data_IF_929658053646
#
_entry.id   IF_929658053646
#
_cell.length_a   1.000
_cell.length_b   1.000
_cell.length_c   1.000
_cell.angle_alpha   90.00
_cell.angle_beta   90.00
_cell.angle_gamma   90.00
#
_symmetry.space_group_name_H-M   'P 1'
#
loop_
_entity.id
_entity.type
_entity.pdbx_description
1 polymer ?
#
# COMPACT_ATOMS: atom_id res chain seq x y z
N UNK A 1 13.37 23.42 -14.09
CA UNK A 1 13.66 22.40 -12.97
C UNK A 1 14.71 22.75 -11.79
N UNK A 2 14.39 22.88 -10.57
CA UNK A 2 15.11 22.88 -9.74
C UNK A 2 16.41 22.21 -9.43
N UNK A 3 17.45 22.03 -8.96
CA UNK A 3 18.42 21.58 -8.50
C UNK A 3 17.78 19.85 -8.03
N UNK A 4 16.86 20.16 -6.87
CA UNK A 4 16.48 19.09 -6.29
C UNK A 4 15.35 18.14 -7.02
N UNK A 5 14.44 18.71 -8.24
CA UNK A 5 13.71 17.86 -9.34
C UNK A 5 14.85 16.97 -10.36
N UNK A 6 16.05 17.67 -10.33
CA UNK A 6 16.76 17.19 -11.19
C UNK A 6 17.51 15.95 -10.45
N UNK A 7 17.78 15.72 -9.16
CA UNK A 7 18.38 14.54 -8.35
C UNK A 7 17.04 13.97 -8.50
N UNK A 8 16.23 13.95 -7.94
CA UNK A 8 15.14 12.89 -8.36
C UNK A 8 14.94 12.33 -9.57
N UNK A 9 14.83 13.09 -10.82
CA UNK A 9 14.42 12.24 -12.29
C UNK A 9 15.76 11.75 -11.68
N UNK A 10 16.84 11.71 -11.77
CA UNK A 10 18.10 10.92 -12.09
C UNK A 10 18.26 9.66 -11.07
N UNK A 11 17.57 9.94 -10.08
CA UNK A 11 17.45 8.74 -9.08
C UNK A 11 16.24 7.72 -9.36
N UNK A 12 15.08 8.39 -10.31
CA UNK A 12 14.23 8.03 -10.57
C UNK A 12 14.31 6.93 -12.01
N UNK A 13 14.86 7.46 -12.64
CA UNK A 13 15.69 6.60 -13.91
C UNK A 13 16.89 5.89 -13.89
N UNK A 14 17.48 5.63 -12.50
CA UNK A 14 18.56 4.75 -11.68
C UNK A 14 17.73 3.72 -11.43
N UNK A 15 16.10 3.52 -10.58
CA UNK A 15 15.28 2.64 -10.41
C UNK A 15 14.57 1.91 -11.57
N UNK A 16 14.24 2.53 -12.57
CA UNK A 16 13.46 2.37 -13.82
C UNK A 16 14.42 1.76 -14.68
N UNK A 17 15.84 1.93 -14.64
CA UNK A 17 16.88 1.35 -15.23
C UNK A 17 17.53 -0.01 -14.19
N UNK A 18 16.81 0.01 -13.22
CA UNK A 18 17.31 -1.38 -12.35
C UNK A 18 18.54 -1.26 -11.63
N UNK A 19 19.11 0.27 -11.30
CA UNK A 19 20.46 0.33 -10.70
C UNK A 19 19.84 0.30 -9.41
N UNK A 20 18.97 0.86 -9.52
CA UNK A 20 18.38 0.31 -7.72
C UNK A 20 17.09 -0.78 -7.77
N UNK A 21 17.20 -1.59 -7.37
CA UNK A 21 15.78 -2.69 -7.25
C UNK A 21 15.14 -2.54 -6.28
N UNK A 22 14.02 -3.57 -6.43
CA UNK A 22 12.87 -3.56 -5.23
C UNK A 22 13.22 -3.92 -3.98
N UNK A 23 12.82 -3.11 -2.86
CA UNK A 23 13.66 -4.21 -1.72
C UNK A 23 15.02 -2.80 -1.26
N UNK A 24 15.22 -2.40 -1.94
CA UNK A 24 17.13 -2.42 -1.99
C UNK A 24 17.03 -0.67 -1.24
N UNK A 25 17.96 -0.59 -0.23
CA UNK A 25 18.38 0.84 0.34
C UNK A 25 18.65 1.46 -1.18
N UNK A 26 18.69 2.50 -1.09
CA UNK A 26 19.26 3.85 -1.72
C UNK A 26 20.72 4.17 -0.84
N UNK A 27 21.51 4.92 -1.84
CA UNK A 27 22.60 5.65 -0.63
C UNK A 27 22.14 6.82 0.47
N UNK A 28 22.72 6.80 1.21
CA UNK A 28 22.61 7.94 2.84
C UNK A 28 22.51 9.45 1.40
N UNK A 29 22.08 10.06 2.29
CA UNK A 29 21.58 11.71 2.02
C UNK A 29 23.12 12.03 1.81
N UNK A 30 24.19 11.49 2.49
CA UNK A 30 25.34 11.69 2.51
C UNK A 30 26.02 11.43 1.29
N UNK A 31 26.20 10.53 1.41
CA UNK A 31 26.66 9.84 -0.51
C UNK A 31 26.20 10.48 -1.54
N UNK A 32 24.63 10.10 -1.24
CA UNK A 32 23.78 10.95 -2.36
C UNK A 32 24.47 12.67 -2.86
N UNK A 33 24.87 13.92 -2.17
CA UNK A 33 25.19 14.85 -1.40
C UNK A 33 26.12 15.10 -2.15
N UNK A 34 27.38 14.19 -2.05
CA UNK A 34 28.72 14.17 -2.46
C UNK A 34 28.85 13.31 -4.15
N UNK A 35 27.71 12.64 -4.55
CA UNK A 35 27.67 12.25 -5.34
C UNK A 35 27.06 13.07 -6.59
N UNK A 36 25.75 13.68 -6.20
CA UNK A 36 25.10 14.69 -7.21
C UNK A 36 26.32 16.12 -6.71
N UNK A 37 26.99 16.49 -5.91
CA UNK A 37 27.44 17.89 -5.69
C UNK A 37 26.19 19.17 -5.35
N UNK A 38 25.29 18.25 -4.69
CA UNK A 38 24.26 19.35 -3.98
C UNK A 38 24.30 19.29 -2.09
N UNK A 39 23.66 20.24 -1.62
CA UNK A 39 23.09 20.15 -0.07
C UNK A 39 22.66 18.92 -0.06
N UNK A 40 23.19 18.26 1.37
CA UNK A 40 21.83 17.64 1.71
C UNK A 40 20.47 18.14 2.11
N UNK A 41 20.30 19.22 2.13
CA UNK A 41 18.91 19.35 2.18
C UNK A 41 18.41 19.14 0.81
N UNK A 42 19.21 19.69 0.05
CA UNK A 42 18.52 19.43 -1.70
C UNK A 42 18.48 18.36 -1.81
N UNK A 43 19.41 17.16 -1.27
CA UNK A 43 18.78 15.81 -1.51
C UNK A 43 17.63 15.26 -0.86
N UNK A 44 17.29 15.77 0.05
CA UNK A 44 15.99 15.80 1.21
C UNK A 44 15.00 15.94 0.61
N UNK A 45 14.81 16.96 0.00
CA UNK A 45 13.62 17.52 -0.84
C UNK A 45 13.48 16.53 -2.46
N UNK A 46 14.60 16.31 -2.63
CA UNK A 46 14.49 14.95 -3.98
C UNK A 46 14.16 13.92 -3.76
N UNK A 47 14.48 13.48 -2.28
CA UNK A 47 13.95 12.15 -1.67
C UNK A 47 12.37 12.34 -1.25
N UNK A 48 12.22 13.40 -0.73
CA UNK A 48 10.79 13.66 -0.39
C UNK A 48 9.78 13.92 -1.92
N UNK A 49 9.83 14.63 -2.69
CA UNK A 49 9.24 13.91 -3.97
C UNK A 49 9.28 12.68 -4.75
N UNK A 50 10.40 11.77 -4.32
CA UNK A 50 10.26 10.41 -4.86
C UNK A 50 9.47 9.45 -3.66
N UNK A 51 9.00 10.05 -2.71
CA UNK A 51 8.36 9.33 -1.59
C UNK A 51 6.88 9.64 -1.78
N UNK A 52 7.07 10.81 -2.12
CA UNK A 52 5.37 11.23 -2.93
C UNK A 52 5.08 10.64 -4.10
N UNK A 53 5.91 10.58 -4.97
CA UNK A 53 5.69 9.23 -6.27
C UNK A 53 5.54 8.05 -5.46
N UNK A 54 5.14 7.58 -5.01
CA UNK A 54 5.88 6.29 -4.47
C UNK A 54 7.14 5.54 -4.92
N UNK A 55 7.40 6.37 -4.79
CA UNK A 55 8.91 4.82 -5.32
C UNK A 55 9.83 4.80 -4.41
N UNK A 56 9.79 5.48 -3.35
CA UNK A 56 10.78 4.93 -2.22
C UNK A 56 9.44 4.99 -0.75
N UNK A 57 10.35 4.22 0.15
CA UNK A 57 9.48 4.15 1.59
C UNK A 57 10.98 4.64 2.58
N UNK A 58 10.46 5.85 3.15
CA UNK A 58 11.68 5.55 4.61
C UNK A 58 11.20 4.16 5.42
N UNK A 59 12.61 3.82 6.05
CA UNK A 59 12.73 2.89 7.22
C UNK A 59 13.22 3.53 7.98
N UNK A 60 13.17 3.73 9.77
CA UNK A 60 13.52 4.10 10.52
C UNK A 60 14.72 2.86 10.90
N UNK A 61 16.19 3.49 10.97
CA UNK A 61 16.99 3.09 10.80
C UNK A 61 17.64 2.48 9.83
N UNK A 62 17.08 2.15 8.62
CA UNK A 62 17.30 1.38 7.23
C UNK A 62 17.20 2.30 6.00
N UNK A 63 17.50 4.21 6.52
CA UNK A 63 16.67 5.00 5.26
C UNK A 63 16.09 5.31 4.39
N UNK A 64 16.56 5.18 3.61
CA UNK A 64 15.27 5.52 2.09
C UNK A 64 15.80 3.50 1.28
N UNK A 65 14.43 3.13 1.14
CA UNK A 65 14.41 1.76 0.60
C UNK A 65 13.76 2.25 -0.63
N UNK A 66 13.99 1.37 -1.92
CA UNK A 66 12.77 1.50 -3.14
C UNK A 66 11.86 0.55 -2.65
N UNK A 67 10.65 1.37 -3.12
CA UNK A 67 9.37 0.50 -2.64
C UNK A 67 9.48 -0.65 -3.59
N UNK A 68 9.18 -1.56 -3.16
CA UNK A 68 8.72 -3.09 -4.00
C UNK A 68 7.58 -2.48 -4.92
N UNK A 69 7.72 -2.55 -5.96
CA UNK A 69 6.79 -2.48 -7.23
C UNK A 69 5.45 -3.25 -7.21
N UNK A 70 4.14 -2.36 -6.80
CA UNK A 70 2.66 -2.72 -6.60
C UNK A 70 3.01 -3.56 -8.00
N UNK A 71 2.24 -5.44 -7.85
CA UNK A 71 2.01 -5.91 -9.30
C UNK A 71 0.81 -5.51 -9.99
N UNK A 72 -0.35 -4.16 -8.94
CA UNK A 72 -1.70 -3.94 -9.68
C UNK A 72 -1.38 -2.16 -9.42
N UNK A 73 -1.77 -1.67 -10.45
CA UNK A 73 -2.00 -0.10 -9.99
C UNK A 73 -2.82 0.44 -9.12
N UNK A 74 -2.13 1.52 -8.14
CA UNK A 74 -3.69 2.18 -7.61
C UNK A 74 -4.72 2.35 -7.71
N UNK A 75 -5.90 1.47 -7.28
CA UNK A 75 -7.62 1.32 -7.64
C UNK A 75 -8.38 2.87 -6.80
N UNK A 76 -7.06 3.16 -5.88
CA UNK A 76 -7.80 3.35 -4.64
C UNK A 76 -8.86 3.47 -3.52
N UNK A 77 -9.34 2.04 -3.69
CA UNK A 77 -10.40 1.33 -3.01
C UNK A 77 -9.49 0.45 -1.89
N UNK A 78 -10.76 0.32 -1.22
CA UNK A 78 -10.16 -0.58 0.39
C UNK A 78 -11.06 -1.64 0.51
N UNK A 79 -11.31 -3.06 0.72
CA UNK A 79 -12.45 -3.60 0.92
C UNK A 79 -12.23 -4.00 1.99
N UNK A 80 -13.95 -3.55 2.53
CA UNK A 80 -14.37 -3.50 3.81
C UNK A 80 -15.53 -4.80 4.32
N UNK A 81 -14.63 -5.60 4.77
CA UNK A 81 -15.64 -7.52 4.39
C UNK A 81 -15.88 -7.31 6.23
N UNK A 82 -16.94 -7.44 5.99
CA UNK A 82 -17.80 -7.36 7.41
C UNK A 82 -18.43 -8.46 7.64
N UNK A 83 -18.91 -9.44 8.78
CA UNK A 83 -19.79 -10.57 9.32
C UNK A 83 -21.01 -9.75 8.65
N UNK A 84 -21.76 -8.68 9.37
CA UNK A 84 -22.90 -8.30 8.95
C UNK A 84 -22.07 -6.68 9.03
N UNK A 85 -23.34 -6.09 7.81
CA UNK A 85 -23.39 -4.19 7.82
C UNK A 85 -24.41 -3.59 8.72
N UNK A 86 -25.47 -3.91 9.35
CA UNK A 86 -26.46 -3.48 9.88
C UNK A 86 -26.88 -3.56 11.08
N UNK A 87 -26.13 -4.61 11.61
CA UNK A 87 -26.02 -5.20 12.91
C UNK A 87 -25.49 -4.02 13.91
N UNK A 88 -26.47 -4.19 14.76
CA UNK A 88 -25.91 -2.94 16.47
C UNK A 88 -24.73 -2.30 16.43
N UNK A 89 -23.40 -2.79 16.03
CA UNK A 89 -22.60 -2.25 16.79
C UNK A 89 -21.49 -1.83 15.00
N UNK A 90 -21.74 -2.51 14.05
CA UNK A 90 -21.02 -2.32 12.72
C UNK A 90 -21.25 -1.05 11.90
N UNK A 91 -22.73 -0.44 12.28
CA UNK A 91 -22.87 1.04 11.53
C UNK A 91 -21.85 1.73 11.76
N UNK A 92 -21.69 2.20 12.67
CA UNK A 92 -20.58 2.93 13.52
C UNK A 92 -19.19 3.05 13.15
N UNK A 93 -19.03 1.85 13.02
CA UNK A 93 -17.27 1.32 13.19
C UNK A 93 -17.31 1.31 11.36
N UNK A 94 -17.93 1.31 10.58
CA UNK A 94 -18.00 0.91 9.24
C UNK A 94 -18.28 2.78 9.11
N UNK A 95 -18.79 3.70 9.89
CA UNK A 95 -19.15 5.29 9.21
C UNK A 95 -17.32 5.42 9.94
N UNK A 96 -16.47 5.03 10.81
CA UNK A 96 -15.35 6.05 11.17
C UNK A 96 -14.20 5.16 10.37
N UNK A 97 -14.12 3.82 9.64
CA UNK A 97 -13.83 3.80 8.62
C UNK A 97 -13.79 4.56 7.33
N UNK A 98 -15.04 4.73 7.13
CA UNK A 98 -15.09 5.58 5.95
C UNK A 98 -15.08 7.05 5.83
N UNK A 99 -15.24 7.71 6.98
CA UNK A 99 -14.66 8.74 7.18
C UNK A 99 -13.07 8.83 7.25
N UNK A 100 -11.98 8.36 8.06
CA UNK A 100 -10.96 7.63 7.75
C UNK A 100 -10.06 7.24 6.42
N UNK A 101 -10.91 6.92 5.39
CA UNK A 101 -10.28 6.23 4.05
C UNK A 101 -10.68 7.66 3.38
N UNK A 102 -11.79 8.26 3.50
CA UNK A 102 -12.15 9.44 2.25
C UNK A 102 -10.90 10.84 2.41
N UNK A 103 -10.80 10.75 4.18
CA UNK A 103 -10.01 11.87 4.07
C UNK A 103 -8.64 11.51 3.84
N UNK A 104 -8.35 10.53 3.42
CA UNK A 104 -6.86 9.31 2.92
C UNK A 104 -7.39 9.04 1.14
N UNK A 105 -8.16 9.85 0.40
CA UNK A 105 -8.41 9.69 -0.89
C UNK A 105 -8.82 8.40 -1.21
N UNK A 106 -9.53 7.33 -0.14
CA UNK A 106 -9.89 6.19 -0.85
C UNK A 106 -11.18 5.67 -0.53
N UNK A 107 -11.95 4.97 -1.64
CA UNK A 107 -13.13 4.66 -1.44
C UNK A 107 -13.37 3.24 -0.74
N UNK A 108 -14.36 2.99 0.29
CA UNK A 108 -14.87 1.60 1.14
C UNK A 108 -15.49 1.06 -0.18
N UNK A 109 -15.05 -0.38 -0.33
CA UNK A 109 -15.91 -1.05 -0.90
C UNK A 109 -16.22 -1.94 0.46
N UNK A 110 -17.46 -2.07 0.46
CA UNK A 110 -17.97 -3.02 1.78
C UNK A 110 -19.56 -4.19 1.15
N UNK A 111 -19.10 -5.40 1.49
CA UNK A 111 -18.96 -6.72 1.75
C UNK A 111 -19.45 -7.18 2.87
N UNK A 112 -20.96 -8.01 2.73
CA UNK A 112 -20.77 -8.79 4.27
C UNK A 112 -20.95 -10.44 4.06
N UNK A 113 -19.98 -11.07 4.99
CA UNK A 113 -20.04 -12.55 4.86
C UNK A 113 -21.54 -13.27 5.24
N UNK A 114 -22.19 -12.53 5.61
CA UNK A 114 -23.29 -12.56 6.72
C UNK A 114 -22.96 -14.31 7.77
N UNK A 115 -21.36 -14.07 7.77
CA UNK A 115 -21.28 -15.38 9.16
C UNK A 115 -20.63 -16.23 8.45
N UNK A 116 -20.82 -16.61 6.99
CA UNK A 116 -20.61 -17.53 5.89
C UNK A 116 -19.27 -17.97 5.52
N UNK A 117 -18.23 -18.93 5.85
CA UNK A 117 -17.46 -18.81 4.80
C UNK A 117 -17.49 -19.38 3.18
N UNK A 118 -18.84 -19.42 2.95
CA UNK A 118 -19.00 -20.13 1.46
C UNK A 118 -18.87 -18.19 0.76
N UNK A 119 -20.06 -17.35 1.20
CA UNK A 119 -19.90 -15.82 0.85
C UNK A 119 -18.44 -15.21 1.11
N UNK A 120 -17.63 -15.46 2.64
CA UNK A 120 -16.40 -14.65 2.13
C UNK A 120 -15.53 -15.58 1.27
N UNK A 121 -15.54 -16.80 0.95
CA UNK A 121 -14.90 -16.92 -0.30
C UNK A 121 -14.96 -16.08 -1.75
N UNK A 122 -16.37 -16.28 -1.80
CA UNK A 122 -16.91 -15.59 -3.34
C UNK A 122 -16.22 -14.17 -3.23
N UNK A 123 -16.50 -13.17 -2.14
CA UNK A 123 -15.69 -12.00 -2.09
C UNK A 123 -14.39 -11.82 -2.12
N UNK A 124 -13.70 -13.27 -1.74
CA UNK A 124 -12.17 -13.01 -1.69
C UNK A 124 -11.78 -13.27 -3.05
N UNK A 125 -12.56 -14.12 -3.95
CA UNK A 125 -12.44 -14.52 -5.07
C UNK A 125 -12.39 -13.42 -5.94
N UNK A 126 -13.80 -12.32 -5.98
CA UNK A 126 -14.17 -11.55 -6.70
C UNK A 126 -12.88 -10.12 -6.43
N UNK A 127 -12.36 -10.17 -5.45
CA UNK A 127 -11.05 -9.33 -5.15
C UNK A 127 -9.94 -9.66 -5.77
N UNK A 128 -9.60 -10.67 -6.00
CA UNK A 128 -8.78 -11.38 -6.71
C UNK A 128 -8.68 -11.17 -8.34
N UNK A 129 -10.59 -11.34 -8.74
CA UNK A 129 -10.74 -10.44 -10.56
C UNK A 129 -10.54 -8.94 -10.08
N UNK A 130 -10.86 -8.55 -9.46
CA UNK A 130 -10.97 -6.75 -9.04
C UNK A 130 -9.89 -6.62 -8.16
N UNK A 131 -9.23 -6.37 -8.15
CA UNK A 131 -8.37 -6.06 -7.31
C UNK A 131 -8.00 -4.49 -6.32
N UNK A 132 -8.01 -4.38 -4.91
CA UNK A 132 -8.79 -3.48 -4.36
C UNK A 132 -6.87 -3.18 -3.88
N UNK A 133 -6.53 -1.56 -3.44
CA UNK A 133 -4.99 -1.25 -2.59
C UNK A 133 -4.78 -2.13 -1.10
N UNK A 134 -5.94 -2.76 -0.44
CA UNK A 134 -6.08 -3.02 1.00
C UNK A 134 -7.57 -3.71 1.48
N UNK A 135 -6.98 -4.81 2.03
CA UNK A 135 -8.53 -5.51 2.54
C UNK A 135 -8.27 -5.30 4.20
N UNK A 136 -9.62 -4.78 4.72
CA UNK A 136 -9.69 -4.39 6.04
C UNK A 136 -11.07 -5.72 6.23
N UNK A 137 -10.73 -7.05 7.07
CA UNK A 137 -11.70 -8.27 6.99
C UNK A 137 -12.10 -8.62 8.16
N UNK A 138 -13.43 -8.49 8.71
CA UNK A 138 -13.66 -9.25 9.94
C UNK A 138 -13.74 -10.63 9.30
N UNK A 139 -12.85 -12.04 10.46
CA UNK A 139 -12.79 -13.34 10.09
C UNK A 139 -14.19 -14.04 10.09
N UNK A 140 -14.37 -14.05 9.36
CA UNK A 140 -16.06 -15.21 9.12
C UNK A 140 -15.80 -16.41 10.43
N UNK A 141 -16.86 -16.70 11.44
CA UNK A 141 -16.52 -17.75 12.22
C UNK A 141 -15.24 -17.82 12.99
N UNK A 142 -14.52 -16.76 13.54
CA UNK A 142 -13.35 -16.52 13.67
C UNK A 142 -12.85 -18.01 14.83
N UNK A 143 -13.39 -18.57 15.58
CA UNK A 143 -13.30 -19.20 16.22
C UNK A 143 -13.12 -20.81 15.82
N UNK A 144 -12.98 -20.41 14.66
CA UNK A 144 -12.72 -22.03 13.87
C UNK A 144 -11.47 -21.93 12.80
N UNK A 145 -10.79 -23.03 12.26
CA UNK A 145 -10.11 -22.72 11.40
C UNK A 145 -10.26 -22.19 10.10
N UNK A 146 -10.22 -21.33 9.42
CA UNK A 146 -10.20 -20.72 8.51
C UNK A 146 -10.30 -21.45 6.79
N UNK A 147 -10.99 -22.28 6.74
CA UNK A 147 -10.73 -23.21 5.04
C UNK A 147 -10.00 -22.10 3.65
N UNK A 148 -10.47 -20.61 3.89
CA UNK A 148 -10.00 -19.51 2.36
C UNK A 148 -8.69 -19.09 2.57
N UNK A 149 -7.84 -19.79 3.73
CA UNK A 149 -6.57 -19.23 3.61
C UNK A 149 -5.53 -19.25 2.50
N UNK A 150 -5.65 -20.12 1.64
CA UNK A 150 -5.17 -20.48 0.25
C UNK A 150 -5.93 -19.15 -0.40
N UNK A 151 -6.70 -18.57 -0.38
CA UNK A 151 -7.50 -16.95 -1.22
C UNK A 151 -6.58 -15.90 -0.22
N UNK A 152 -6.32 -15.71 1.11
CA UNK A 152 -5.56 -15.04 1.66
C UNK A 152 -4.02 -14.87 1.43
N UNK A 153 -3.62 -16.23 1.51
CA UNK A 153 -1.73 -16.30 0.84
C UNK A 153 -1.70 -15.61 -0.75
N UNK A 154 -3.26 -15.85 -1.78
CA UNK A 154 -2.84 -15.29 -2.89
C UNK A 154 -2.92 -13.56 -2.65
N UNK A 155 -4.23 -13.19 -2.11
CA UNK A 155 -3.80 -12.01 -1.81
C UNK A 155 -2.79 -11.44 -1.27
N UNK A 156 -2.08 -11.56 -0.31
CA UNK A 156 -0.71 -11.19 0.24
C UNK A 156 -0.10 -11.38 -0.69
N UNK A 157 0.02 -12.44 -2.06
CA UNK A 157 1.51 -12.31 -2.78
C UNK A 157 1.08 -11.42 -3.85
N UNK A 158 -0.18 -10.74 -4.19
CA UNK A 158 -0.19 -9.96 -5.00
C UNK A 158 0.06 -8.10 -4.51
N UNK A 159 0.27 -7.69 -3.21
CA UNK A 159 1.17 -6.58 -2.94
C UNK A 159 0.23 -6.31 -2.03
#
# INVERSE_FOLDING_TARGET
MTKYEAVAQAIKTDIENGVYTEGQAIPTEELLAAQYDVSRQTIRKALALLVEDDLIIKRQGSGSVVRPKRLNPRTGKIAVVATYISDYIFPSQLRAVDEVLSENKYTAVLSATRNRVCNERAILEEILKNPVDGILIEGTKSAMPNPNFDLYEKLIGMG
#
